data_IF_443634505331
#
_entry.id   IF_443634505331
#
_cell.length_a   1.000
_cell.length_b   1.000
_cell.length_c   1.000
_cell.angle_alpha   90.00
_cell.angle_beta   90.00
_cell.angle_gamma   90.00
#
_symmetry.space_group_name_H-M   'P 1'
#
loop_
_entity.id
_entity.type
_entity.pdbx_description
1 polymer ?
#
# COMPACT_ATOMS: atom_id res chain seq x y z
N UNK A 1 -3.84 28.81 -53.77
CA UNK A 1 -3.78 29.95 -52.70
C UNK A 1 -5.32 29.73 -52.31
N UNK A 2 -5.53 29.37 -50.44
CA UNK A 2 -6.52 29.58 -49.87
C UNK A 2 -6.04 28.07 -49.09
N UNK A 3 -5.87 27.98 -47.90
CA UNK A 3 -5.98 28.64 -46.83
C UNK A 3 -6.23 27.68 -45.64
N UNK A 4 -4.96 27.72 -44.63
CA UNK A 4 -5.40 26.64 -43.42
C UNK A 4 -5.31 27.81 -42.70
N UNK A 5 -6.92 27.91 -42.44
CA UNK A 5 -7.32 28.50 -41.13
C UNK A 5 -8.64 28.09 -40.57
N UNK A 6 -8.62 26.87 -39.83
CA UNK A 6 -9.89 26.34 -39.56
C UNK A 6 -9.87 25.53 -38.63
N UNK A 7 -8.76 25.42 -36.80
CA UNK A 7 -8.74 24.48 -36.01
C UNK A 7 -8.97 25.22 -34.59
N UNK A 8 -9.97 26.17 -34.51
CA UNK A 8 -9.98 26.72 -33.47
C UNK A 8 -11.31 27.28 -32.98
N UNK A 9 -12.08 26.67 -32.82
CA UNK A 9 -13.87 27.29 -32.53
C UNK A 9 -13.59 28.90 -32.15
N UNK A 10 -14.32 29.97 -32.36
CA UNK A 10 -14.53 31.07 -32.29
C UNK A 10 -14.91 31.07 -30.51
N UNK A 11 -14.16 32.43 -29.96
CA UNK A 11 -13.96 32.41 -28.64
C UNK A 11 -15.33 32.53 -28.12
N UNK A 12 -16.23 32.22 -26.77
CA UNK A 12 -17.05 32.80 -26.04
C UNK A 12 -16.40 33.94 -25.60
N UNK A 13 -17.98 34.78 -25.46
CA UNK A 13 -17.70 36.10 -24.84
C UNK A 13 -17.20 35.64 -23.04
N UNK A 14 -17.02 36.42 -22.36
CA UNK A 14 -16.52 37.05 -21.12
C UNK A 14 -17.54 35.77 -20.04
N UNK A 15 -18.96 35.39 -20.38
CA UNK A 15 -19.67 34.72 -19.46
C UNK A 15 -19.04 32.97 -20.30
N UNK A 16 -18.98 32.85 -20.99
CA UNK A 16 -18.44 32.00 -21.90
C UNK A 16 -16.96 31.07 -21.71
N UNK A 17 -15.93 31.67 -21.50
CA UNK A 17 -14.95 31.58 -20.68
C UNK A 17 -14.87 31.64 -19.09
N UNK A 18 -16.03 32.35 -18.76
CA UNK A 18 -16.11 31.78 -16.82
C UNK A 18 -16.23 30.06 -16.60
N UNK A 19 -17.32 29.95 -17.67
CA UNK A 19 -17.98 28.91 -17.58
C UNK A 19 -17.32 27.73 -18.51
N UNK A 20 -16.35 27.91 -19.37
CA UNK A 20 -15.03 26.82 -19.39
C UNK A 20 -14.09 27.23 -18.15
N UNK A 21 -13.53 28.00 -17.60
CA UNK A 21 -13.15 28.05 -16.61
C UNK A 21 -13.40 26.94 -15.18
N UNK A 22 -14.69 27.93 -15.24
CA UNK A 22 -15.45 26.55 -13.95
C UNK A 22 -15.54 25.18 -13.99
N UNK A 23 -15.53 24.57 -15.44
CA UNK A 23 -15.32 23.22 -16.25
C UNK A 23 -14.13 22.97 -16.02
N UNK A 24 -12.93 23.42 -16.26
CA UNK A 24 -11.79 23.35 -16.40
C UNK A 24 -11.15 22.94 -14.49
N UNK A 25 -11.80 23.82 -13.59
CA UNK A 25 -11.47 23.82 -12.35
C UNK A 25 -12.13 22.64 -12.26
N UNK A 26 -13.16 22.03 -11.86
CA UNK A 26 -13.72 20.55 -11.45
C UNK A 26 -13.07 19.74 -12.38
N UNK A 27 -12.37 19.59 -13.67
CA UNK A 27 -11.74 18.98 -14.19
C UNK A 27 -10.52 18.66 -13.95
N UNK A 28 -9.71 19.59 -13.49
CA UNK A 28 -8.38 19.49 -13.44
C UNK A 28 -7.45 20.03 -11.79
N UNK A 29 -8.49 20.19 -11.10
CA UNK A 29 -8.52 20.66 -9.61
C UNK A 29 -7.35 19.22 -8.76
N UNK A 30 -7.75 18.32 -8.89
CA UNK A 30 -7.33 16.61 -8.59
C UNK A 30 -6.13 16.92 -9.21
N UNK A 31 -5.73 17.22 -10.56
CA UNK A 31 -4.57 16.69 -11.24
C UNK A 31 -3.49 17.55 -10.71
N UNK A 32 -3.75 18.84 -10.49
CA UNK A 32 -2.67 20.14 -9.99
C UNK A 32 -2.46 19.85 -8.70
N UNK A 33 -3.40 19.83 -7.95
CA UNK A 33 -3.16 19.22 -6.55
C UNK A 33 -2.24 18.03 -6.51
N UNK A 34 -2.34 16.67 -7.18
CA UNK A 34 -1.65 16.03 -7.32
C UNK A 34 0.08 16.20 -7.68
N UNK A 35 -0.05 17.06 -8.53
CA UNK A 35 1.35 18.04 -8.94
C UNK A 35 1.71 18.34 -7.87
N UNK A 36 1.18 19.17 -6.94
CA UNK A 36 2.32 20.48 -6.12
C UNK A 36 2.45 18.67 -4.95
N UNK A 37 1.43 17.40 -5.02
CA UNK A 37 2.12 16.84 -3.66
C UNK A 37 3.24 16.17 -4.25
N UNK A 38 3.18 15.60 -5.59
CA UNK A 38 4.62 15.50 -5.91
C UNK A 38 5.62 16.06 -5.59
N UNK A 39 5.45 17.27 -6.32
CA UNK A 39 6.64 18.20 -6.58
C UNK A 39 7.34 19.26 -5.34
N UNK A 40 6.36 19.25 -4.21
CA UNK A 40 6.07 20.17 -2.88
C UNK A 40 6.34 19.23 -1.59
N UNK A 41 4.93 19.03 -1.60
CA UNK A 41 4.58 18.22 -0.55
C UNK A 41 3.05 18.39 0.01
N UNK A 42 2.27 16.91 0.20
CA UNK A 42 0.59 17.01 0.60
C UNK A 42 0.15 18.14 1.75
N UNK A 43 1.31 19.14 2.20
CA UNK A 43 0.55 20.02 3.46
C UNK A 43 0.27 21.15 2.30
N UNK A 44 1.19 21.29 1.74
CA UNK A 44 1.12 23.31 1.18
C UNK A 44 0.17 22.21 -0.35
N UNK A 45 -0.66 21.34 -1.14
CA UNK A 45 -0.91 21.28 -2.27
C UNK A 45 -1.71 21.99 -2.53
N UNK A 46 -2.93 21.59 -1.53
CA UNK A 46 -4.25 22.15 -1.27
C UNK A 46 -3.83 24.17 -2.11
N UNK A 47 -3.20 24.37 -1.29
CA UNK A 47 -3.46 25.83 -0.99
C UNK A 47 -2.74 26.50 -2.18
N UNK A 48 -1.49 25.81 -2.95
CA UNK A 48 -0.67 26.35 -3.79
C UNK A 48 -1.81 25.87 -5.15
N UNK A 49 -2.88 24.47 -5.14
CA UNK A 49 -3.74 24.71 -5.93
C UNK A 49 -4.67 25.86 -6.20
N UNK A 50 -5.14 26.37 -4.77
CA UNK A 50 -6.48 27.28 -4.85
C UNK A 50 -5.57 28.59 -5.43
N UNK A 51 -4.12 29.07 -4.93
CA UNK A 51 -3.67 30.08 -5.43
C UNK A 51 -3.49 30.30 -6.73
N UNK A 52 -2.95 28.88 -7.81
CA UNK A 52 -3.29 28.76 -9.39
C UNK A 52 -4.07 28.84 -9.89
N UNK A 53 -5.38 28.58 -9.33
CA UNK A 53 -6.84 28.65 -10.44
C UNK A 53 -7.27 30.56 -10.09
N UNK A 54 -6.44 30.81 -8.61
CA UNK A 54 -7.32 32.32 -8.55
C UNK A 54 -5.98 32.79 -9.54
N UNK A 55 -4.82 32.95 -9.57
CA UNK A 55 -4.47 33.51 -10.09
C UNK A 55 -4.67 33.10 -11.60
N UNK A 56 -5.12 31.89 -12.36
CA UNK A 56 -5.70 31.81 -13.57
C UNK A 56 -7.18 32.84 -13.82
N UNK A 57 -8.25 32.77 -12.87
CA UNK A 57 -9.49 33.32 -13.11
C UNK A 57 -8.84 35.04 -12.81
N UNK A 58 -8.08 35.62 -12.21
CA UNK A 58 -7.61 37.01 -12.26
C UNK A 58 -7.46 37.07 -13.86
N UNK A 59 -6.28 36.67 -14.17
CA UNK A 59 -5.84 36.59 -15.41
C UNK A 59 -6.10 35.78 -16.58
N UNK A 60 -7.70 35.49 -16.45
CA UNK A 60 -8.36 35.03 -17.87
C UNK A 60 -8.54 35.59 -18.79
N UNK A 61 -8.46 37.07 -18.39
CA UNK A 61 -8.61 37.80 -19.80
C UNK A 61 -7.46 37.90 -21.01
N UNK A 62 -6.31 36.98 -20.34
CA UNK A 62 -5.09 37.40 -21.21
C UNK A 62 -4.91 36.11 -21.70
N UNK A 63 -5.60 34.86 -21.45
CA UNK A 63 -6.00 33.87 -22.58
C UNK A 63 -6.15 34.19 -23.95
N UNK A 64 -5.35 33.73 -25.02
CA UNK A 64 -5.35 33.89 -25.92
C UNK A 64 -5.41 32.82 -26.73
N UNK A 65 -5.83 31.95 -26.58
CA UNK A 65 -6.64 30.38 -26.87
C UNK A 65 -5.31 29.72 -27.86
N UNK A 66 -3.84 30.27 -27.72
CA UNK A 66 -2.68 29.69 -28.60
C UNK A 66 -2.04 28.41 -27.96
N UNK A 67 -2.75 27.92 -26.60
CA UNK A 67 -2.84 26.41 -25.71
C UNK A 67 -4.19 26.40 -25.55
N UNK A 68 -4.03 24.93 -24.99
CA UNK A 68 -5.25 24.02 -24.24
C UNK A 68 -5.43 25.54 -22.95
N UNK A 69 -6.82 25.91 -22.52
CA UNK A 69 -6.71 25.94 -21.05
C UNK A 69 -6.13 25.51 -19.58
N UNK A 70 -5.99 24.13 -20.13
CA UNK A 70 -5.06 22.68 -18.85
C UNK A 70 -3.49 23.33 -19.16
N UNK A 71 -3.28 23.67 -20.58
CA UNK A 71 -1.91 23.40 -20.62
C UNK A 71 -1.46 25.29 -20.18
N UNK A 72 -2.17 26.27 -20.34
CA UNK A 72 -2.42 27.38 -19.28
C UNK A 72 -1.93 27.45 -18.22
N UNK A 73 -3.25 27.09 -17.55
CA UNK A 73 -3.50 27.11 -16.38
C UNK A 73 -2.27 25.99 -15.36
N UNK A 74 -1.59 25.09 -16.28
CA UNK A 74 -0.71 24.10 -15.78
C UNK A 74 0.66 25.17 -15.85
N UNK A 75 0.89 26.29 -16.74
CA UNK A 75 2.22 27.08 -16.67
C UNK A 75 2.02 27.77 -15.56
N UNK A 76 0.97 28.13 -14.93
CA UNK A 76 1.20 29.12 -14.21
C UNK A 76 1.53 27.63 -12.70
N UNK A 77 0.64 26.77 -12.51
CA UNK A 77 1.36 25.91 -11.60
C UNK A 77 3.00 25.50 -11.62
N UNK A 78 3.66 25.27 -12.42
CA UNK A 78 5.04 25.20 -12.92
C UNK A 78 5.98 26.15 -12.23
N UNK A 79 5.23 27.47 -12.67
CA UNK A 79 6.21 28.65 -12.23
C UNK A 79 5.65 29.16 -10.48
N UNK A 80 4.37 28.46 -10.42
CA UNK A 80 4.44 28.83 -8.97
C UNK A 80 5.32 27.38 -7.76
N UNK A 81 5.32 26.74 -8.35
CA UNK A 81 6.69 24.93 -7.99
C UNK A 81 7.88 25.78 -8.02
N UNK A 82 7.99 26.33 -8.76
CA UNK A 82 9.60 27.20 -9.43
C UNK A 82 9.88 28.78 -7.81
N UNK A 83 8.65 29.05 -7.83
CA UNK A 83 8.78 30.39 -7.09
C UNK A 83 9.16 29.94 -5.54
N UNK A 84 8.52 28.76 -5.48
CA UNK A 84 8.14 27.87 -3.85
C UNK A 84 9.50 27.55 -3.59
N UNK A 85 10.21 26.85 -4.39
CA UNK A 85 11.54 26.28 -4.39
C UNK A 85 12.44 27.97 -3.88
N UNK A 86 12.27 28.30 -4.63
CA UNK A 86 13.14 30.18 -4.24
C UNK A 86 12.86 30.39 -2.95
N UNK A 87 11.75 29.89 -2.57
CA UNK A 87 11.39 30.82 -1.21
C UNK A 87 11.99 29.39 -0.17
N UNK A 88 11.71 28.87 -0.27
CA UNK A 88 12.67 27.49 0.53
C UNK A 88 14.13 27.76 0.27
N UNK A 89 14.65 28.21 -0.44
CA UNK A 89 15.71 28.15 -0.59
C UNK A 89 16.73 28.89 0.17
N UNK A 90 15.65 30.68 0.09
CA UNK A 90 15.91 31.61 0.93
C UNK A 90 15.65 30.94 2.12
N UNK A 91 14.59 30.86 2.82
CA UNK A 91 14.45 30.33 4.01
C UNK A 91 15.62 29.97 4.73
N UNK A 92 15.92 28.19 3.67
CA UNK A 92 17.27 27.68 4.12
C UNK A 92 18.46 28.62 4.20
N UNK A 93 18.88 29.48 3.82
CA UNK A 93 20.01 30.59 3.62
C UNK A 93 20.09 31.69 5.11
N UNK A 94 18.81 31.73 5.90
CA UNK A 94 18.12 32.42 6.21
C UNK A 94 18.41 31.88 8.08
N UNK A 95 18.37 30.46 7.48
CA UNK A 95 18.56 29.27 8.97
C UNK A 95 20.06 28.94 9.26
N UNK A 96 20.35 29.03 8.23
CA UNK A 96 21.98 28.69 8.96
C UNK A 96 22.96 29.63 10.21
N UNK A 97 22.10 30.44 10.29
CA UNK A 97 22.74 31.12 11.54
C UNK A 97 22.55 30.95 13.12
N UNK A 98 20.82 29.91 12.94
CA UNK A 98 20.39 29.46 14.02
C UNK A 98 20.74 27.93 14.36
N UNK A 99 21.76 27.57 14.17
CA UNK A 99 22.01 26.13 14.83
C UNK A 99 22.02 25.91 16.43
N UNK A 100 20.74 25.14 16.31
CA UNK A 100 21.03 24.01 18.10
C UNK A 100 20.09 24.02 18.15
N UNK A 101 18.92 23.51 17.45
CA UNK A 101 17.47 22.48 17.94
C UNK A 101 17.78 21.45 17.26
N UNK A 102 17.73 19.91 18.60
CA UNK A 102 17.53 18.82 17.73
C UNK A 102 15.95 18.58 17.55
N UNK A 103 15.77 18.08 15.90
CA UNK A 103 14.51 18.03 15.62
C UNK A 103 14.33 17.02 16.93
N UNK A 104 13.14 17.20 17.90
CA UNK A 104 12.14 16.29 18.09
C UNK A 104 11.11 15.66 17.28
N UNK A 105 11.76 14.27 17.40
CA UNK A 105 10.89 12.83 17.02
C UNK A 105 9.19 13.15 15.79
N UNK A 106 9.19 13.58 15.23
CA UNK A 106 8.52 13.45 13.97
C UNK A 106 8.36 11.67 13.89
N UNK A 107 7.37 11.32 13.94
CA UNK A 107 7.00 10.11 14.28
C UNK A 107 7.75 9.27 12.93
N UNK A 108 8.82 8.27 13.52
CA UNK A 108 9.38 7.49 12.26
C UNK A 108 8.16 6.29 11.15
N UNK A 109 6.87 6.85 11.30
CA UNK A 109 5.90 6.55 10.62
C UNK A 109 5.72 7.09 9.20
N UNK A 110 5.93 8.26 9.32
CA UNK A 110 5.95 9.32 8.85
C UNK A 110 7.31 9.35 8.07
N UNK A 111 8.87 8.97 7.93
CA UNK A 111 9.79 8.76 7.17
C UNK A 111 9.69 7.73 6.75
N UNK A 112 8.90 6.62 6.35
CA UNK A 112 8.59 5.21 5.55
C UNK A 112 7.90 5.42 4.50
N UNK A 113 6.60 5.93 4.56
CA UNK A 113 6.03 6.51 3.62
C UNK A 113 6.62 7.14 2.70
N UNK A 114 7.73 8.10 3.31
CA UNK A 114 8.23 8.60 2.77
C UNK A 114 9.73 8.02 2.46
N UNK A 115 10.43 6.89 2.48
CA UNK A 115 10.94 6.14 1.89
C UNK A 115 10.76 5.66 0.92
N UNK A 116 9.68 4.81 0.79
CA UNK A 116 9.24 4.56 -1.33
C UNK A 116 9.07 5.63 -2.00
N UNK A 117 8.41 6.48 -1.61
CA UNK A 117 8.53 8.07 -1.96
C UNK A 117 9.65 8.87 -2.06
N UNK A 118 10.73 8.14 -1.37
CA UNK A 118 11.72 9.13 -1.16
C UNK A 118 12.72 8.12 -2.70
N UNK A 119 12.36 6.85 -2.92
CA UNK A 119 12.76 5.93 -3.82
C UNK A 119 12.63 5.96 -5.06
N UNK A 120 11.11 6.18 -5.42
CA UNK A 120 10.56 6.71 -6.18
C UNK A 120 11.29 8.21 -6.72
N UNK A 121 11.33 9.13 -5.52
CA UNK A 121 11.54 10.53 -6.00
C UNK A 121 12.86 10.60 -5.89
N UNK A 122 13.68 10.17 -5.22
CA UNK A 122 15.42 9.74 -5.50
C UNK A 122 15.84 9.45 -7.01
N UNK A 123 14.64 8.24 -7.21
CA UNK A 123 14.81 7.52 -9.03
C UNK A 123 14.66 8.71 -9.41
N UNK A 124 13.21 9.54 -9.65
CA UNK A 124 12.69 10.27 -10.48
C UNK A 124 14.09 11.28 -10.69
N UNK A 125 14.90 11.66 -9.48
CA UNK A 125 15.51 12.75 -9.54
C UNK A 125 16.97 12.86 -10.38
N UNK A 126 17.23 11.40 -10.49
CA UNK A 126 18.25 10.50 -11.38
C UNK A 126 17.76 10.75 -13.00
N UNK A 127 16.57 11.04 -13.31
CA UNK A 127 16.22 11.34 -14.41
C UNK A 127 16.29 13.05 -14.83
N UNK A 128 16.80 13.03 -16.04
CA UNK A 128 16.35 14.50 -16.67
C UNK A 128 15.53 15.38 -16.26
N UNK A 129 15.09 16.56 -16.25
CA UNK A 129 14.35 17.34 -15.93
C UNK A 129 12.83 17.47 -17.21
N UNK A 130 13.54 16.69 -18.10
CA UNK A 130 12.64 16.57 -19.13
C UNK A 130 11.51 15.17 -19.13
N UNK A 131 12.30 14.73 -18.70
CA UNK A 131 12.15 12.91 -18.65
C UNK A 131 11.53 12.64 -17.31
N UNK A 132 11.84 13.39 -16.55
CA UNK A 132 10.86 13.81 -14.98
C UNK A 132 8.99 14.47 -15.39
N UNK A 133 9.49 15.45 -15.84
CA UNK A 133 8.20 15.98 -16.56
C UNK A 133 6.98 15.66 -17.17
N UNK A 134 7.76 14.96 -18.25
CA UNK A 134 6.60 13.76 -19.14
C UNK A 134 6.17 12.85 -18.00
N UNK A 135 6.58 11.77 -16.86
CA UNK A 135 6.55 11.21 -16.56
C UNK A 135 5.39 11.84 -15.09
N UNK A 136 5.67 12.67 -14.38
CA UNK A 136 4.87 13.38 -14.32
C UNK A 136 3.84 13.52 -14.56
N UNK A 137 3.66 14.14 -15.39
CA UNK A 137 2.68 14.80 -16.49
C UNK A 137 1.41 13.05 -17.06
N UNK A 138 2.19 12.60 -17.24
CA UNK A 138 1.21 11.21 -17.94
C UNK A 138 0.62 10.17 -16.69
N UNK A 139 1.69 10.10 -15.86
CA UNK A 139 1.15 8.92 -14.51
C UNK A 139 0.79 9.82 -13.55
N UNK A 140 0.87 11.14 -13.04
CA UNK A 140 0.47 11.83 -11.95
C UNK A 140 -0.52 12.90 -12.02
N UNK A 141 -0.63 13.51 -13.23
CA UNK A 141 -1.45 14.14 -13.71
C UNK A 141 -2.37 13.73 -14.43
N UNK A 142 -2.36 12.54 -15.07
CA UNK A 142 -3.16 11.67 -16.06
C UNK A 142 -3.30 12.86 -17.13
N UNK A 143 -1.78 13.07 -17.56
CA UNK A 143 -2.34 13.73 -19.13
C UNK A 143 -1.88 12.52 -20.16
N UNK A 144 -2.73 12.93 -21.48
CA UNK A 144 -2.55 12.34 -22.66
C UNK A 144 -1.18 12.37 -23.22
N UNK A 145 -0.37 11.44 -23.76
CA UNK A 145 0.74 12.15 -24.21
C UNK A 145 0.73 13.41 -25.69
N UNK A 146 -0.52 13.09 -26.16
CA UNK A 146 -0.67 14.33 -26.85
C UNK A 146 -0.82 15.51 -26.26
N UNK A 147 -1.24 15.69 -24.87
CA UNK A 147 -1.33 16.26 -24.39
C UNK A 147 0.20 17.13 -23.52
N UNK A 148 0.48 16.03 -23.26
CA UNK A 148 1.47 16.32 -23.06
C UNK A 148 3.42 16.56 -23.81
N UNK A 149 3.01 15.83 -24.72
CA UNK A 149 3.84 16.94 -26.31
C UNK A 149 3.60 17.97 -26.51
N UNK A 150 2.22 18.75 -26.33
CA UNK A 150 2.05 20.11 -26.53
C UNK A 150 2.57 21.09 -25.33
N UNK A 151 2.26 20.50 -23.99
CA UNK A 151 2.75 21.37 -22.75
C UNK A 151 4.55 21.04 -22.74
N UNK A 152 5.16 20.07 -23.40
CA UNK A 152 6.91 19.87 -23.76
C UNK A 152 7.05 20.53 -24.77
N UNK A 153 6.05 20.81 -25.61
CA UNK A 153 6.68 21.30 -27.20
C UNK A 153 7.33 20.78 -27.55
N UNK A 154 6.79 18.83 -27.87
CA UNK A 154 7.53 18.22 -28.58
C UNK A 154 6.98 17.44 -29.45
N UNK A 155 6.86 16.31 -30.59
CA UNK A 155 5.74 15.63 -31.06
C UNK A 155 5.58 14.73 -30.44
N UNK A 156 4.37 14.42 -30.28
CA UNK A 156 3.77 13.26 -29.64
C UNK A 156 4.26 11.91 -30.05
N UNK A 157 5.21 11.11 -30.97
CA UNK A 157 5.86 10.28 -31.15
C UNK A 157 7.45 10.24 -30.31
N UNK A 158 8.12 11.60 -30.31
CA UNK A 158 8.85 11.73 -29.60
C UNK A 158 8.71 11.82 -28.25
N UNK A 159 7.71 12.38 -27.93
CA UNK A 159 7.40 12.30 -26.30
C UNK A 159 7.26 10.73 -25.85
N UNK A 160 7.00 9.48 -26.67
CA UNK A 160 6.89 8.10 -26.29
C UNK A 160 7.80 7.69 -26.46
N UNK A 161 8.61 7.93 -27.16
CA UNK A 161 10.12 7.55 -27.47
C UNK A 161 10.67 7.47 -25.61
N UNK A 162 10.54 8.90 -25.34
CA UNK A 162 11.16 9.22 -24.64
C UNK A 162 10.86 9.11 -22.97
N UNK A 163 9.21 9.27 -23.08
CA UNK A 163 9.11 8.12 -22.12
C UNK A 163 9.09 6.58 -21.72
N UNK A 164 9.32 5.85 -22.38
CA UNK A 164 9.65 4.54 -22.95
C UNK A 164 10.63 4.25 -22.14
N UNK A 165 12.18 5.32 -22.75
CA UNK A 165 13.31 5.31 -22.13
C UNK A 165 13.53 5.45 -20.66
N UNK A 166 12.52 6.84 -20.68
CA UNK A 166 12.55 6.72 -19.08
C UNK A 166 12.82 6.08 -18.29
N UNK A 167 10.77 5.30 -18.35
CA UNK A 167 10.89 3.94 -17.26
C UNK A 167 11.27 3.14 -17.53
N UNK A 168 11.98 3.10 -18.83
CA UNK A 168 13.22 1.47 -18.43
C UNK A 168 14.64 2.03 -17.94
N UNK A 169 15.12 3.41 -17.71
CA UNK A 169 15.91 4.06 -16.83
C UNK A 169 15.42 4.00 -15.45
N UNK A 170 14.04 3.93 -15.14
CA UNK A 170 13.24 4.12 -13.94
C UNK A 170 13.88 2.57 -13.43
N UNK A 171 13.48 1.80 -14.01
CA UNK A 171 13.21 0.11 -13.93
C UNK A 171 14.49 -0.72 -13.61
N UNK A 172 15.22 -0.11 -13.73
CA UNK A 172 17.37 -0.56 -13.70
C UNK A 172 17.46 0.44 -12.45
N UNK A 173 17.06 1.54 -12.18
CA UNK A 173 16.94 2.15 -10.80
C UNK A 173 16.36 1.75 -9.64
N UNK A 174 15.18 1.10 -10.17
CA UNK A 174 14.15 0.66 -8.56
C UNK A 174 14.72 -0.84 -8.52
N UNK A 175 15.38 -1.52 -9.89
CA UNK A 175 15.72 -3.10 -9.30
C UNK A 175 16.82 -2.71 -8.78
N UNK A 176 17.77 -2.07 -9.03
CA UNK A 176 19.28 -1.91 -7.91
C UNK A 176 18.67 -1.80 -6.51
N UNK A 177 17.62 -0.85 -6.44
CA UNK A 177 17.07 -0.75 -5.22
C UNK A 177 16.19 -2.15 -4.61
N UNK A 178 15.68 -2.31 -5.28
CA UNK A 178 14.98 -3.88 -4.92
C UNK A 178 15.96 -4.89 -4.04
N UNK A 179 16.92 -4.73 -4.96
CA UNK A 179 17.85 -5.74 -4.14
C UNK A 179 18.56 -5.08 -2.98
N UNK A 180 18.67 -4.15 -2.74
CA UNK A 180 19.25 -3.18 -1.26
C UNK A 180 17.84 -3.86 0.13
N UNK A 181 16.38 -3.34 -0.82
CA UNK A 181 15.91 -3.64 0.01
C UNK A 181 15.52 -5.06 0.34
N UNK A 182 16.06 -6.14 -0.52
CA UNK A 182 16.52 -7.33 -0.26
C UNK A 182 17.32 -7.91 0.74
N UNK A 183 18.49 -7.10 0.87
CA UNK A 183 19.53 -7.47 1.71
C UNK A 183 19.13 -7.02 3.18
N UNK A 184 18.85 -5.88 3.28
CA UNK A 184 17.24 -5.02 4.11
C UNK A 184 16.76 -6.59 5.16
N UNK A 185 16.40 -7.31 4.15
CA UNK A 185 15.18 -8.05 5.12
C UNK A 185 16.00 -9.84 5.34
N UNK A 186 17.21 -10.10 4.68
CA UNK A 186 18.20 -11.26 4.69
C UNK A 186 18.59 -10.94 6.28
N UNK A 187 18.83 -9.76 6.78
CA UNK A 187 19.19 -9.04 7.73
C UNK A 187 18.53 -9.00 8.99
N UNK A 188 17.07 -8.95 8.71
CA UNK A 188 15.87 -9.35 9.75
C UNK A 188 15.27 -10.56 9.61
N UNK A 189 15.38 -11.47 8.75
CA UNK A 189 14.73 -12.95 8.70
C UNK A 189 15.83 -13.90 9.18
N UNK A 190 15.98 -14.74 10.19
CA UNK A 190 16.73 -15.94 9.90
C UNK A 190 15.46 -17.28 10.02
N UNK A 191 16.21 -18.30 9.80
CA UNK A 191 15.44 -19.65 8.95
C UNK A 191 16.65 -20.34 9.46
N UNK A 192 16.01 -21.08 10.52
CA UNK A 192 16.38 -21.80 11.20
C UNK A 192 15.65 -23.48 11.40
N UNK A 193 16.38 -24.71 11.06
CA UNK A 193 15.78 -25.90 11.29
C UNK A 193 16.29 -26.59 12.53
N UNK A 194 15.27 -27.43 13.36
CA UNK A 194 15.40 -28.05 14.14
C UNK A 194 15.72 -29.40 14.63
N UNK A 195 15.66 -29.94 13.32
CA UNK A 195 16.71 -31.45 12.55
C UNK A 195 17.85 -31.85 13.98
N UNK A 196 17.67 -32.80 14.39
CA UNK A 196 18.73 -33.84 15.21
C UNK A 196 19.96 -34.06 14.82
N UNK A 197 20.78 -32.98 14.48
CA UNK A 197 22.19 -33.91 14.41
C UNK A 197 22.94 -34.31 12.82
N UNK A 198 21.99 -33.28 12.07
CA UNK A 198 23.02 -33.68 10.66
C UNK A 198 23.16 -32.07 10.01
N UNK A 199 24.09 -31.92 9.03
CA UNK A 199 24.47 -31.13 8.41
C UNK A 199 23.16 -30.83 7.02
N UNK A 200 22.95 -29.88 7.47
CA UNK A 200 21.39 -29.42 6.31
C UNK A 200 21.78 -30.35 4.88
N UNK A 201 20.51 -30.93 4.67
CA UNK A 201 20.59 -31.71 3.31
C UNK A 201 20.33 -30.57 2.15
N UNK A 202 20.71 -31.46 0.83
CA UNK A 202 19.91 -30.76 -0.40
C UNK A 202 19.01 -30.05 -0.50
N UNK A 203 17.77 -30.92 0.13
CA UNK A 203 16.30 -30.47 0.53
C UNK A 203 16.15 -29.39 1.34
N UNK A 204 16.75 -29.44 2.76
CA UNK A 204 16.83 -28.28 3.52
C UNK A 204 17.00 -27.17 3.39
N UNK A 205 18.13 -26.75 2.28
CA UNK A 205 18.66 -25.48 1.36
C UNK A 205 17.95 -25.03 0.74
N UNK A 206 16.74 -25.97 -0.16
CA UNK A 206 15.99 -25.72 -0.79
C UNK A 206 14.16 -25.24 -0.07
N UNK A 207 14.05 -25.96 1.14
CA UNK A 207 13.26 -25.03 1.79
C UNK A 207 13.63 -23.72 2.11
N UNK A 208 14.72 -23.37 2.54
CA UNK A 208 15.04 -22.36 3.43
C UNK A 208 15.19 -21.20 2.16
N UNK A 209 15.43 -21.36 1.03
CA UNK A 209 15.13 -21.03 -0.42
C UNK A 209 14.00 -20.34 -0.64
N UNK A 210 13.05 -21.50 -0.46
CA UNK A 210 11.67 -20.78 -1.05
C UNK A 210 10.77 -20.33 -0.07
N UNK A 211 11.16 -20.47 1.08
CA UNK A 211 10.16 -20.00 2.21
C UNK A 211 10.76 -18.63 2.31
N UNK A 212 12.35 -18.35 1.90
CA UNK A 212 13.19 -17.16 2.10
C UNK A 212 12.25 -16.05 0.67
N UNK A 213 12.06 -16.78 0.05
CA UNK A 213 11.77 -16.15 -1.68
C UNK A 213 10.30 -16.15 -1.62
N UNK A 214 9.22 -16.73 -0.88
CA UNK A 214 8.32 -16.32 -0.65
C UNK A 214 7.97 -15.32 1.04
N UNK A 215 8.05 -15.29 1.31
CA UNK A 215 8.50 -14.33 2.66
C UNK A 215 8.88 -12.72 1.90
N UNK A 216 10.35 -12.68 1.09
CA UNK A 216 10.72 -11.56 -0.13
C UNK A 216 9.52 -10.70 -0.13
N UNK A 217 9.03 -11.36 -1.13
CA UNK A 217 7.45 -10.66 -1.30
C UNK A 217 6.74 -10.59 -0.90
N UNK A 218 5.89 -11.07 0.07
CA UNK A 218 5.08 -10.85 0.98
C UNK A 218 5.63 -9.51 2.39
N UNK A 219 7.01 -10.18 2.53
CA UNK A 219 7.03 -9.29 4.15
C UNK A 219 7.67 -7.28 3.55
N UNK A 220 7.98 -7.07 2.03
CA UNK A 220 8.20 -5.96 1.86
C UNK A 220 7.12 -5.68 1.40
N UNK A 221 5.96 -6.45 0.77
CA UNK A 221 4.31 -5.86 0.59
C UNK A 221 3.75 -5.57 1.82
N UNK A 222 3.84 -6.10 2.94
CA UNK A 222 2.99 -6.29 4.59
C UNK A 222 3.45 -5.09 4.92
N UNK A 223 5.25 -4.72 5.17
CA UNK A 223 5.67 -3.60 5.83
C UNK A 223 4.82 -2.38 5.28
N UNK A 224 4.71 -2.57 4.06
CA UNK A 224 4.73 -0.89 3.40
C UNK A 224 3.37 -0.95 3.03
N UNK A 225 2.28 -1.83 3.54
CA UNK A 225 0.75 -1.90 3.20
C UNK A 225 0.83 -1.33 4.50
N UNK A 226 1.34 -2.19 5.62
CA UNK A 226 0.90 -1.41 7.05
C UNK A 226 1.74 -0.18 7.69
N UNK A 227 2.39 0.21 6.35
CA UNK A 227 3.61 1.46 7.33
C UNK A 227 4.27 0.75 8.67
N UNK A 228 4.50 -0.30 8.84
CA UNK A 228 5.38 -0.90 10.02
C UNK A 228 6.52 -2.14 9.65
N UNK A 229 7.42 -1.19 9.98
CA UNK A 229 8.64 -2.60 10.02
C UNK A 229 9.02 -3.16 11.31
N UNK A 230 9.37 -4.30 11.39
CA UNK A 230 9.87 -5.30 12.12
C UNK A 230 10.78 -4.47 13.18
N UNK A 231 10.18 -4.66 14.54
CA UNK A 231 11.22 -3.87 15.33
C UNK A 231 12.57 -4.31 15.62
N UNK A 232 12.37 -5.85 15.80
CA UNK A 232 12.98 -6.87 15.66
C UNK A 232 13.83 -8.02 14.50
N UNK A 233 14.69 -8.87 14.91
CA UNK A 233 14.59 -9.88 14.10
C UNK A 233 13.99 -11.05 13.87
N UNK A 234 13.19 -11.37 13.10
CA UNK A 234 11.98 -12.53 13.22
C UNK A 234 12.95 -13.73 12.96
N UNK A 235 12.81 -14.70 13.63
CA UNK A 235 13.26 -16.35 13.50
C UNK A 235 12.05 -17.06 13.22
N UNK A 236 12.22 -17.66 11.97
CA UNK A 236 11.66 -18.81 11.95
C UNK A 236 12.37 -20.11 11.74
N UNK A 237 11.59 -20.74 13.02
CA UNK A 237 11.83 -22.28 13.19
C UNK A 237 11.15 -23.44 12.47
N UNK A 238 11.92 -24.57 12.03
CA UNK A 238 11.09 -25.69 11.08
C UNK A 238 11.60 -26.76 12.00
N UNK A 239 10.28 -27.39 12.08
CA UNK A 239 9.98 -28.24 12.95
C UNK A 239 10.28 -29.26 12.10
N UNK A 240 10.86 -30.92 12.12
CA UNK A 240 10.63 -32.15 11.02
C UNK A 240 9.23 -32.21 10.51
N UNK A 241 8.21 -32.38 11.47
CA UNK A 241 7.45 -33.00 11.45
C UNK A 241 6.17 -32.63 12.15
N UNK A 242 4.59 -32.77 12.43
CA UNK A 242 3.66 -32.46 12.90
C UNK A 242 3.75 -33.04 14.75
N UNK A 243 4.29 -33.96 14.91
CA UNK A 243 4.12 -34.23 16.01
C UNK A 243 5.26 -33.64 16.98
N UNK A 244 6.71 -33.29 16.44
CA UNK A 244 7.46 -32.70 16.84
C UNK A 244 7.52 -31.43 17.28
N UNK A 245 6.78 -30.84 16.17
CA UNK A 245 6.33 -29.31 16.19
C UNK A 245 5.11 -29.14 17.39
N UNK A 246 4.34 -29.75 17.24
CA UNK A 246 3.19 -30.26 18.53
C UNK A 246 3.57 -30.17 19.44
N UNK A 247 4.63 -30.94 19.87
CA UNK A 247 5.29 -31.39 21.13
C UNK A 247 6.37 -29.51 21.89
N UNK A 248 6.76 -29.46 20.50
CA UNK A 248 7.82 -28.63 21.09
C UNK A 248 7.10 -26.94 21.33
N UNK A 249 5.57 -27.16 20.97
CA UNK A 249 5.05 -25.92 21.01
C UNK A 249 3.58 -25.99 22.09
N UNK A 250 4.05 -26.62 23.03
CA UNK A 250 3.09 -27.83 23.72
C UNK A 250 1.70 -27.85 23.66
N UNK A 251 1.41 -28.07 22.32
CA UNK A 251 -0.02 -28.61 22.09
C UNK A 251 0.40 -30.35 21.56
N UNK A 252 0.72 -31.18 22.16
CA UNK A 252 0.82 -32.43 21.82
C UNK A 252 -0.44 -33.02 21.53
N UNK A 253 -1.58 -32.93 21.65
CA UNK A 253 -3.27 -33.24 20.93
C UNK A 253 -3.47 -32.06 19.83
N UNK A 254 -3.10 -31.29 19.37
CA UNK A 254 -3.07 -30.19 18.45
C UNK A 254 -3.87 -30.88 16.84
N UNK A 255 -4.65 -30.54 16.39
CA UNK A 255 -5.46 -31.46 15.10
C UNK A 255 -4.26 -30.98 13.87
N UNK A 256 -4.28 -31.78 12.90
CA UNK A 256 -3.57 -31.65 12.08
C UNK A 256 -3.36 -30.43 10.93
N UNK A 257 -4.25 -29.82 11.25
CA UNK A 257 -4.54 -28.46 10.63
C UNK A 257 -3.40 -27.26 11.20
N UNK A 258 -3.31 -27.74 12.82
CA UNK A 258 -2.01 -26.61 12.91
C UNK A 258 -0.62 -27.10 12.80
N UNK A 259 -0.54 -26.22 12.07
CA UNK A 259 0.93 -26.24 11.12
C UNK A 259 2.07 -25.00 11.68
N UNK A 260 1.49 -24.50 12.19
CA UNK A 260 2.42 -23.25 12.92
C UNK A 260 1.99 -22.50 13.70
N UNK A 261 2.59 -21.42 14.45
CA UNK A 261 1.92 -20.24 15.48
C UNK A 261 3.75 -19.50 15.85
N UNK A 262 3.31 -18.22 16.44
CA UNK A 262 4.69 -17.83 16.16
C UNK A 262 4.34 -17.48 18.02
N UNK A 263 5.56 -17.16 18.44
CA UNK A 263 6.16 -16.45 20.54
C UNK A 263 6.95 -15.88 20.14
N UNK A 264 6.96 -14.47 20.88
CA UNK A 264 7.89 -13.30 20.80
C UNK A 264 8.12 -13.29 19.07
N UNK A 265 9.29 -12.92 19.05
CA UNK A 265 9.82 -12.89 17.55
C UNK A 265 10.14 -13.82 16.64
N UNK A 266 9.65 -15.32 17.31
CA UNK A 266 9.75 -16.33 16.45
C UNK A 266 8.93 -16.89 16.10
N UNK A 267 8.43 -17.43 14.65
CA UNK A 267 7.11 -18.15 13.61
C UNK A 267 7.75 -19.55 13.52
N UNK A 268 7.40 -20.39 14.50
CA UNK A 268 7.40 -22.11 14.69
C UNK A 268 6.33 -22.11 13.58
N UNK A 269 6.90 -23.36 12.61
CA UNK A 269 6.38 -23.75 11.34
C UNK A 269 6.82 -25.29 11.34
N UNK A 270 5.98 -26.21 11.01
CA UNK A 270 6.14 -27.99 10.44
C UNK A 270 7.31 -27.37 9.03
N UNK A 271 7.77 -28.18 8.84
CA UNK A 271 8.82 -28.29 7.95
C UNK A 271 7.92 -28.89 5.65
N UNK A 272 8.02 -28.24 5.47
CA UNK A 272 7.43 -28.06 4.06
C UNK A 272 7.39 -29.42 3.97
N UNK A 273 8.32 -30.27 3.68
CA UNK A 273 8.61 -31.54 3.14
C UNK A 273 7.73 -33.06 3.76
N UNK A 274 7.49 -32.19 4.80
CA UNK A 274 6.49 -33.25 5.45
C UNK A 274 5.23 -32.55 6.33
N UNK A 275 4.53 -31.69 5.93
CA UNK A 275 3.50 -31.24 6.32
C UNK A 275 2.24 -31.44 7.05
N UNK A 276 2.45 -32.83 7.14
CA UNK A 276 1.16 -33.53 7.92
C UNK A 276 0.09 -34.04 6.20
N UNK A 277 -1.08 -34.69 6.71
CA UNK A 277 -1.90 -35.28 6.31
C UNK A 277 -2.84 -34.28 5.03
N UNK A 278 -3.29 -32.75 6.20
CA UNK A 278 -4.29 -31.84 5.76
C UNK A 278 -3.71 -30.89 5.03
N UNK A 279 -2.14 -30.78 5.02
CA UNK A 279 -1.27 -29.33 4.28
C UNK A 279 -0.35 -29.75 3.05
N UNK A 280 -0.26 -29.44 2.57
CA UNK A 280 1.19 -29.29 1.00
C UNK A 280 1.83 -28.47 1.18
N UNK A 281 3.37 -29.03 0.80
CA UNK A 281 4.57 -28.25 0.53
C UNK A 281 4.42 -26.80 0.55
N UNK A 282 3.07 -26.43 -0.69
CA UNK A 282 3.19 -25.38 -1.18
C UNK A 282 2.02 -24.21 0.21
N UNK A 283 1.22 -25.07 0.65
CA UNK A 283 0.46 -24.34 1.83
C UNK A 283 1.48 -24.22 2.73
N UNK A 284 2.12 -24.84 3.25
CA UNK A 284 2.97 -24.42 4.45
C UNK A 284 3.77 -23.36 4.05
N UNK A 285 4.10 -22.84 2.95
CA UNK A 285 5.09 -21.57 2.51
C UNK A 285 3.93 -20.09 2.32
N UNK A 286 2.84 -20.27 2.15
CA UNK A 286 1.66 -19.38 2.08
C UNK A 286 1.14 -19.25 3.83
N UNK A 287 1.51 -20.41 4.76
CA UNK A 287 1.08 -19.86 5.75
C UNK A 287 2.16 -19.62 6.50
N UNK A 288 2.76 -19.56 5.78
CA UNK A 288 4.30 -18.63 6.53
C UNK A 288 4.22 -16.89 6.80
N UNK A 289 3.64 -16.73 5.27
CA UNK A 289 3.17 -15.70 5.07
C UNK A 289 2.16 -15.08 5.94
N UNK A 290 1.14 -16.16 6.56
CA UNK A 290 -0.11 -15.59 7.12
C UNK A 290 0.50 -15.48 8.96
N UNK A 291 1.53 -16.74 9.07
CA UNK A 291 2.11 -16.12 10.42
C UNK A 291 2.71 -15.07 10.75
N UNK A 292 3.67 -14.72 9.78
CA UNK A 292 4.31 -13.20 9.38
C UNK A 292 3.17 -12.08 9.73
N UNK A 293 2.36 -12.13 8.48
CA UNK A 293 1.22 -11.41 8.69
C UNK A 293 0.31 -11.06 10.06
N UNK A 294 0.26 -12.13 10.87
CA UNK A 294 -0.40 -12.07 12.12
C UNK A 294 0.51 -11.27 13.18
N UNK A 295 1.62 -12.06 13.51
CA UNK A 295 2.88 -11.20 14.01
C UNK A 295 3.26 -9.72 13.92
N UNK A 296 3.22 -9.88 12.60
CA UNK A 296 2.95 -8.02 12.09
C UNK A 296 2.30 -7.17 13.19
N UNK A 297 0.92 -7.90 12.48
CA UNK A 297 0.02 -6.95 13.49
C UNK A 297 -0.01 -7.12 14.57
N UNK A 298 0.43 -8.21 15.48
CA UNK A 298 1.53 -7.81 16.78
C UNK A 298 1.94 -6.95 17.03
N UNK A 299 2.93 -6.55 16.48
CA UNK A 299 4.08 -5.77 16.80
C UNK A 299 3.47 -4.53 16.32
N UNK A 300 3.01 -4.63 15.81
CA UNK A 300 2.12 -2.65 15.47
C UNK A 300 1.60 -2.69 16.87
N UNK A 301 0.10 -3.68 17.83
CA UNK A 301 -0.11 -3.57 18.42
C UNK A 301 -0.13 -4.99 19.15
N UNK A 302 0.39 -5.00 20.15
CA UNK A 302 0.03 -6.64 20.92
C UNK A 302 -1.40 -6.61 21.70
N UNK A 303 -1.78 -5.75 21.61
CA UNK A 303 -3.27 -6.01 22.18
C UNK A 303 -4.54 -6.16 20.83
N UNK A 304 -4.33 -6.28 19.60
CA UNK A 304 -4.91 -6.42 18.55
C UNK A 304 -5.57 -7.71 18.41
N UNK A 305 -6.76 -7.37 18.23
CA UNK A 305 -8.01 -8.72 18.71
C UNK A 305 -7.52 -9.83 17.79
N UNK A 306 -7.94 -11.06 18.15
CA UNK A 306 -7.49 -12.52 17.72
C UNK A 306 -8.17 -11.95 16.34
N UNK A 307 -9.57 -11.77 15.99
CA UNK A 307 -10.25 -11.68 14.75
C UNK A 307 -9.06 -11.15 13.65
N UNK A 308 -8.96 -9.63 14.13
CA UNK A 308 -8.29 -9.15 13.71
C UNK A 308 -6.67 -9.62 12.66
N UNK A 309 -6.13 -10.05 13.67
CA UNK A 309 -4.67 -10.82 13.69
C UNK A 309 -4.66 -12.25 12.45
N UNK A 310 -5.87 -12.63 12.91
CA UNK A 310 -5.89 -13.94 11.79
C UNK A 310 -6.66 -13.76 10.23
N UNK A 311 -8.05 -12.44 10.45
CA UNK A 311 -7.94 -12.10 9.31
C UNK A 311 -7.36 -11.46 8.66
N UNK A 312 -6.12 -10.69 8.76
CA UNK A 312 -5.45 -10.19 8.37
C UNK A 312 -4.53 -11.08 7.36
N UNK A 313 -4.04 -12.16 8.67
CA UNK A 313 -2.76 -13.72 7.98
C UNK A 313 -3.83 -14.37 6.96
N UNK A 314 -4.89 -14.18 6.90
CA UNK A 314 -5.56 -15.44 6.00
C UNK A 314 -5.56 -14.43 4.53
N UNK A 315 -5.98 -12.99 5.06
CA UNK A 315 -6.61 -12.03 3.57
C UNK A 315 -5.12 -11.92 3.02
N UNK A 316 -4.15 -11.96 3.49
CA UNK A 316 -2.57 -11.30 2.74
C UNK A 316 -1.76 -12.23 2.38
N UNK A 317 -2.53 -13.67 3.03
CA UNK A 317 -2.04 -14.49 2.35
C UNK A 317 -2.95 -15.26 1.17
N UNK A 318 -3.25 -14.55 1.22
CA UNK A 318 -4.03 -15.60 0.03
C UNK A 318 -5.11 -16.85 0.10
N UNK A 319 -5.08 -17.30 1.44
CA UNK A 319 -5.61 -18.29 1.55
C UNK A 319 -6.74 -19.42 1.38
N UNK A 320 -7.67 -18.05 1.30
CA UNK A 320 -8.98 -18.70 0.76
C UNK A 320 -9.44 -17.90 -0.22
N UNK A 321 -9.71 -19.45 -1.53
CA UNK A 321 -10.98 -19.07 -2.30
C UNK A 321 -12.13 -18.79 -2.02
N UNK A 322 -12.77 -18.36 -3.35
CA UNK A 322 -14.10 -17.95 -2.63
C UNK A 322 -14.88 -18.98 -2.63
N UNK A 323 -14.78 -20.11 -3.33
CA UNK A 323 -15.77 -21.26 -3.25
C UNK A 323 -15.33 -21.72 -2.06
N UNK A 324 -14.11 -22.18 -1.43
CA UNK A 324 -13.95 -22.20 -0.48
C UNK A 324 -14.91 -21.81 1.18
N UNK A 325 -14.81 -20.71 1.18
CA UNK A 325 -15.37 -19.38 1.84
C UNK A 325 -17.03 -19.78 1.71
N UNK A 326 -17.37 -19.84 0.44
CA UNK A 326 -18.74 -20.12 -0.05
C UNK A 326 -19.22 -21.59 0.99
N UNK A 327 -18.80 -22.66 0.88
CA UNK A 327 -18.85 -23.85 0.95
C UNK A 327 -18.55 -24.18 2.57
N UNK A 328 -18.18 -23.46 3.32
CA UNK A 328 -18.33 -23.77 4.38
C UNK A 328 -18.91 -23.00 5.64
N UNK A 329 -19.42 -21.45 5.13
CA UNK A 329 -19.84 -20.45 5.86
C UNK A 329 -21.53 -20.27 5.51
N UNK A 330 -21.72 -20.72 4.06
CA UNK A 330 -23.06 -20.45 3.40
C UNK A 330 -24.40 -20.81 4.45
N UNK A 331 -23.96 -22.04 5.10
CA UNK A 331 -25.01 -22.39 6.01
C UNK A 331 -25.18 -21.84 7.44
N UNK A 332 -24.05 -21.58 8.09
CA UNK A 332 -23.90 -20.35 8.85
C UNK A 332 -24.76 -18.72 8.60
N UNK A 333 -24.53 -18.67 7.30
CA UNK A 333 -24.78 -17.37 6.84
C UNK A 333 -26.22 -17.36 6.78
N UNK A 334 -27.19 -18.39 6.15
CA UNK A 334 -28.89 -18.53 6.28
C UNK A 334 -29.40 -18.45 7.31
N UNK A 335 -28.72 -19.42 8.12
CA UNK A 335 -29.47 -19.96 9.57
C UNK A 335 -28.92 -18.44 10.21
N UNK A 336 -28.41 -17.68 10.17
CA UNK A 336 -27.63 -16.20 10.65
C UNK A 336 -26.98 -16.30 11.85
N UNK A 337 -26.11 -17.12 11.68
CA UNK A 337 -25.21 -17.96 12.85
C UNK A 337 -24.15 -17.24 12.84
N UNK A 338 -24.09 -16.19 12.57
CA UNK A 338 -22.88 -15.34 11.91
C UNK A 338 -22.02 -15.08 13.61
N UNK A 339 -21.39 -15.21 14.04
CA UNK A 339 -20.28 -14.53 14.51
C UNK A 339 -20.19 -13.31 14.88
N UNK A 340 -20.48 -13.07 16.59
CA UNK A 340 -19.75 -11.62 17.00
C UNK A 340 -18.48 -11.27 16.70
N UNK A 341 -17.85 -10.27 16.84
CA UNK A 341 -16.52 -10.02 17.22
C UNK A 341 -15.92 -10.43 18.28
N UNK A 342 -17.05 -10.08 19.26
CA UNK A 342 -16.13 -11.03 20.87
C UNK A 342 -16.33 -12.45 20.77
N UNK A 343 -17.05 -13.01 19.95
CA UNK A 343 -17.15 -14.80 19.83
C UNK A 343 -16.06 -15.32 18.99
N UNK A 344 -15.66 -14.24 18.01
CA UNK A 344 -13.91 -14.56 17.77
C UNK A 344 -13.02 -13.98 18.24
N UNK A 345 -12.79 -13.87 19.48
CA UNK A 345 -12.14 -13.90 20.71
C UNK A 345 -11.56 -15.20 21.06
N UNK A 346 -13.01 -16.41 21.25
CA UNK A 346 -12.69 -17.44 21.84
C UNK A 346 -11.18 -18.10 21.73
N UNK A 347 -11.28 -19.16 22.18
CA UNK A 347 -10.21 -19.95 21.82
C UNK A 347 -10.02 -20.69 20.44
N UNK A 348 -8.61 -21.33 20.51
CA UNK A 348 -8.23 -21.95 18.80
C UNK A 348 -9.22 -22.98 18.64
N UNK A 349 -9.30 -24.02 19.36
CA UNK A 349 -10.51 -25.16 19.14
C UNK A 349 -11.76 -24.64 18.58
N UNK A 350 -12.43 -23.78 19.60
CA UNK A 350 -13.45 -23.44 19.49
C UNK A 350 -13.68 -22.25 18.37
N UNK A 351 -12.60 -21.89 17.86
CA UNK A 351 -12.48 -20.66 17.09
C UNK A 351 -12.71 -21.38 15.77
N UNK A 352 -12.41 -22.62 15.24
CA UNK A 352 -12.22 -23.13 14.47
C UNK A 352 -13.63 -24.17 13.90
N UNK A 353 -14.45 -23.98 14.79
CA UNK A 353 -15.38 -24.74 15.01
C UNK A 353 -17.09 -23.70 14.73
N UNK A 354 -16.14 -22.44 15.14
CA UNK A 354 -17.40 -21.65 14.24
C UNK A 354 -17.30 -21.07 13.56
N UNK A 355 -16.20 -21.27 12.10
CA UNK A 355 -15.47 -20.76 11.03
C UNK A 355 -14.99 -19.83 11.48
N UNK A 356 -13.94 -19.44 12.17
CA UNK A 356 -13.70 -18.00 12.86
C UNK A 356 -12.61 -17.37 11.79
N UNK A 357 -11.92 -18.34 11.20
CA UNK A 357 -11.19 -18.24 10.39
C UNK A 357 -11.32 -17.66 8.51
N UNK A 358 -12.73 -18.32 8.12
CA UNK A 358 -13.40 -17.28 7.38
C UNK A 358 -13.74 -16.22 7.51
N UNK A 359 -14.56 -16.41 8.80
CA UNK A 359 -15.10 -15.17 9.56
C UNK A 359 -14.51 -13.63 9.41
N UNK A 360 -13.65 -13.88 9.84
CA UNK A 360 -12.44 -12.85 10.31
C UNK A 360 -11.56 -12.63 9.71
N UNK A 361 -11.28 -13.26 7.93
CA UNK A 361 -10.86 -13.18 6.63
C UNK A 361 -12.49 -12.30 5.84
N UNK A 362 -13.43 -12.55 5.95
CA UNK A 362 -14.47 -11.93 5.59
C UNK A 362 -14.66 -10.50 6.09
N UNK A 363 -14.41 -10.30 7.45
CA UNK A 363 -14.31 -9.09 8.18
C UNK A 363 -13.19 -8.39 7.82
N UNK A 364 -11.75 -8.68 7.52
CA UNK A 364 -11.02 -7.94 6.82
C UNK A 364 -11.08 -7.87 5.42
N UNK A 365 -11.67 -8.39 5.04
CA UNK A 365 -11.95 -7.80 3.81
C UNK A 365 -13.09 -6.82 3.53
N UNK A 366 -14.19 -7.14 4.13
CA UNK A 366 -15.14 -6.04 4.14
C UNK A 366 -14.61 -4.73 4.56
N UNK A 367 -13.50 -4.77 5.90
CA UNK A 367 -13.47 -3.39 6.32
C UNK A 367 -11.79 -3.00 4.87
N UNK A 368 -11.58 -3.76 4.43
CA UNK A 368 -10.79 -3.03 2.96
C UNK A 368 -11.46 -1.98 1.89
N UNK A 369 -12.85 -3.39 1.61
CA UNK A 369 -13.14 -3.34 0.68
C UNK A 369 -14.35 -1.69 0.64
N UNK A 370 -14.84 -1.84 1.50
CA UNK A 370 -15.77 -0.92 2.46
C UNK A 370 -15.45 0.64 2.74
N UNK A 371 -14.05 0.33 3.27
CA UNK A 371 -13.67 1.82 4.27
C UNK A 371 -12.21 1.68 3.49
N UNK A 372 -11.37 0.84 2.97
CA UNK A 372 -10.09 0.95 2.11
C UNK A 372 -8.83 1.03 3.65
N UNK A 373 -7.89 0.87 3.09
CA UNK A 373 -6.67 0.34 3.92
C UNK A 373 -5.96 1.43 4.75
N UNK A 374 -6.93 2.59 4.67
CA UNK A 374 -6.36 3.68 5.81
C UNK A 374 -7.35 3.16 7.02
N UNK A 375 -8.09 2.42 7.06
CA UNK A 375 -9.34 2.20 8.09
C UNK A 375 -8.58 1.14 8.50
N UNK A 376 -8.73 0.32 7.61
CA UNK A 376 -7.86 -1.40 8.47
C UNK A 376 -6.29 -0.42 9.21
N UNK A 377 -5.62 0.09 8.39
CA UNK A 377 -4.41 0.60 9.52
C UNK A 377 -5.09 1.36 10.80
N UNK A 378 -5.66 1.87 10.49
CA UNK A 378 -6.43 2.54 11.96
C UNK A 378 -6.84 1.85 13.03
N UNK A 379 -7.51 0.96 12.30
CA UNK A 379 -7.78 -0.38 13.07
C UNK A 379 -6.97 -1.27 13.76
N UNK A 380 -6.06 -1.39 13.25
CA UNK A 380 -4.75 -2.50 13.82
C UNK A 380 -4.50 -1.67 14.83
N UNK A 381 -4.33 -0.08 14.73
CA UNK A 381 -3.55 0.97 15.54
C UNK A 381 -4.62 0.60 17.20
N UNK A 382 -6.09 0.72 16.80
CA UNK A 382 -6.85 1.17 17.77
C UNK A 382 -8.62 0.46 17.85
N UNK A 383 -8.39 -0.70 17.50
CA UNK A 383 -9.28 -1.74 17.09
C UNK A 383 -10.25 -1.00 17.66
N UNK A 384 -10.56 -0.44 19.27
CA UNK A 384 -11.75 -0.06 19.80
C UNK A 384 -12.77 1.44 19.41
N UNK A 385 -11.50 2.12 18.75
CA UNK A 385 -12.38 3.18 18.15
C UNK A 385 -13.27 3.12 17.07
N UNK A 386 -14.18 2.23 16.92
CA UNK A 386 -15.12 1.94 15.89
C UNK A 386 -15.89 3.45 15.42
N UNK A 387 -16.32 3.78 16.20
CA UNK A 387 -17.05 5.41 15.87
C UNK A 387 -15.94 6.39 15.55
N UNK A 388 -14.75 6.63 15.59
CA UNK A 388 -14.03 7.50 15.01
C UNK A 388 -13.12 7.00 13.78
N UNK A 389 -13.30 5.54 13.66
CA UNK A 389 -12.88 5.17 12.14
C UNK A 389 -13.86 4.74 11.34
N UNK A 390 -15.13 4.41 11.80
CA UNK A 390 -16.22 4.34 10.53
C UNK A 390 -17.22 4.81 11.03
N UNK A 391 -17.58 5.96 11.54
CA UNK A 391 -18.56 6.77 12.42
C UNK A 391 -19.84 6.05 12.74
N UNK A 392 -19.64 4.56 13.32
CA UNK A 392 -20.41 4.09 13.34
C UNK A 392 -20.14 3.02 14.83
N UNK A 393 -21.34 2.64 15.66
CA UNK A 393 -20.60 1.69 16.86
C UNK A 393 -20.35 0.17 16.24
N UNK A 394 -19.67 -0.57 17.17
CA UNK A 394 -19.36 -1.96 17.03
C UNK A 394 -20.37 -2.63 16.07
N UNK A 395 -21.80 -2.80 16.91
CA UNK A 395 -22.85 -3.63 16.39
C UNK A 395 -23.78 -2.89 14.94
N UNK A 396 -23.39 -1.60 15.12
CA UNK A 396 -23.89 -0.86 13.21
C UNK A 396 -22.58 -1.03 12.46
N UNK A 397 -21.53 -1.54 12.56
CA UNK A 397 -20.60 -2.43 12.11
C UNK A 397 -20.59 -3.70 11.26
N UNK A 398 -21.04 -4.32 12.87
CA UNK A 398 -21.51 -5.67 12.39
C UNK A 398 -22.46 -5.90 11.84
N UNK A 399 -23.68 -5.53 11.69
CA UNK A 399 -24.63 -5.47 11.11
C UNK A 399 -24.45 -5.13 9.65
N UNK A 400 -23.40 -4.19 9.33
CA UNK A 400 -22.88 -3.76 7.79
C UNK A 400 -22.68 -5.04 7.54
N UNK A 401 -21.31 -5.53 8.17
CA UNK A 401 -20.72 -6.70 7.64
C UNK A 401 -21.84 -8.43 7.39
N UNK A 402 -22.65 -8.14 8.43
CA UNK A 402 -23.65 -9.22 7.84
C UNK A 402 -24.10 -9.08 6.60
N UNK A 403 -24.78 -8.17 6.86
CA UNK A 403 -25.80 -7.13 5.53
C UNK A 403 -24.76 -7.45 4.13
N UNK A 404 -23.34 -7.21 4.17
CA UNK A 404 -22.80 -7.78 3.24
C UNK A 404 -22.18 -8.84 2.68
N UNK A 405 -22.17 -9.66 3.90
CA UNK A 405 -21.88 -11.19 3.29
C UNK A 405 -23.42 -11.75 2.89
N UNK A 406 -24.09 -11.78 3.52
CA UNK A 406 -25.55 -12.11 3.34
C UNK A 406 -26.08 -11.75 1.87
N UNK A 407 -25.68 -10.84 1.23
CA UNK A 407 -25.95 -10.75 0.20
C UNK A 407 -25.24 -11.26 -1.17
N UNK A 408 -24.06 -11.64 -0.66
CA UNK A 408 -22.64 -12.43 -1.32
C UNK A 408 -22.75 -13.55 -1.87
N UNK A 409 -23.02 -14.72 -0.58
CA UNK A 409 -23.23 -15.62 -0.39
C UNK A 409 -25.11 -16.70 0.24
#
# INVERSE_FOLDING_TARGET
>A
MSGAHDKYPAYPDEQGKMKQFEAAYSQYRSAICKYFTVKINRTVADDLTQHVFLKAAENLHRFNANSSLFTWIFSIAQNTVKNEYRSLSRKKGIISDFTSMEPQSISLDFARFVDIRIDIGSALKQLNELDQQIITLHYFVDCTLLEVARIVGMRESAVKNRLYRALEKLRKLLKEWGDIAVMSIQDRISIVSKSEGQSAGVSEKKVHRDLFDELKRSVVQLVSKFNHEPSRKVVIEIYPDLPTFHEAVGEAGAPNWFMGTYEDNTLKIVSPLNPGPEHTYASILKSTTHLFAMWLVRDINPLAPKWLSQGIGGYEAKQMSESYIRDTTAEAIRNGAIPTLAQLENDTWDFETMGGFQFSYLMVEFIDKQYGLDALNQVIGRPDNCRGIFNRSESELHEQWVHYISARF
#
